data_IF_447681406942
#
_entry.id   IF_447681406942
#
_cell.length_a   1.000
_cell.length_b   1.000
_cell.length_c   1.000
_cell.angle_alpha   90.00
_cell.angle_beta   90.00
_cell.angle_gamma   90.00
#
_symmetry.space_group_name_H-M   'P 1'
#
loop_
_entity.id
_entity.type
_entity.pdbx_description
1 polymer ?
#
# COMPACT_ATOMS: atom_id res chain seq x y z
N UNK A 1 12.67 11.99 -14.54
CA UNK A 1 12.89 11.34 -13.43
C UNK A 1 12.98 11.26 -12.40
N UNK A 2 12.32 10.73 -11.48
CA UNK A 2 12.46 11.41 -10.04
C UNK A 2 14.55 10.67 -9.90
N UNK A 3 15.17 11.78 -9.62
CA UNK A 3 16.48 12.09 -9.01
C UNK A 3 16.70 11.97 -8.23
N UNK A 4 16.38 10.96 -7.14
CA UNK A 4 16.85 11.23 -5.74
C UNK A 4 17.20 9.43 -5.78
N UNK A 5 18.40 9.59 -5.17
CA UNK A 5 19.62 8.71 -4.91
C UNK A 5 19.20 7.65 -4.24
N UNK A 6 18.94 6.39 -5.04
CA UNK A 6 18.63 5.07 -4.10
C UNK A 6 19.42 4.93 -2.68
N UNK A 7 18.46 4.47 -1.37
CA UNK A 7 19.23 4.56 -0.42
C UNK A 7 20.38 3.46 -0.02
N UNK A 8 21.82 3.61 0.22
CA UNK A 8 22.27 2.61 0.38
C UNK A 8 22.60 1.89 1.89
N UNK A 9 21.35 2.65 2.71
CA UNK A 9 21.24 1.75 4.11
C UNK A 9 19.74 1.58 4.56
N UNK A 10 19.15 1.16 5.12
CA UNK A 10 18.02 0.60 6.56
C UNK A 10 17.59 2.41 7.15
N UNK A 11 18.84 2.55 7.50
CA UNK A 11 18.53 3.60 8.41
C UNK A 11 18.28 4.69 7.46
N UNK A 12 19.54 4.60 5.96
CA UNK A 12 18.85 5.82 4.67
C UNK A 12 17.74 6.02 4.23
N UNK A 13 16.59 5.12 4.09
CA UNK A 13 15.68 4.51 4.05
C UNK A 13 14.57 4.91 4.65
N UNK A 14 14.80 4.33 6.31
CA UNK A 14 13.92 5.06 7.21
C UNK A 14 13.50 6.58 7.02
N UNK A 15 14.68 7.20 7.44
CA UNK A 15 15.19 8.51 7.37
C UNK A 15 14.71 9.23 6.10
N UNK A 16 14.40 8.51 5.11
CA UNK A 16 13.92 9.28 3.70
C UNK A 16 11.95 8.98 4.24
N UNK A 17 11.61 8.31 4.37
CA UNK A 17 10.58 7.69 4.32
C UNK A 17 9.73 8.33 5.89
N UNK A 18 10.49 8.85 6.77
CA UNK A 18 10.02 9.23 7.95
C UNK A 18 9.83 10.73 8.06
N UNK A 19 10.95 11.31 6.98
CA UNK A 19 10.92 12.92 7.25
C UNK A 19 9.79 13.20 6.59
N UNK A 20 8.58 13.38 7.22
CA UNK A 20 7.24 14.25 7.04
C UNK A 20 7.46 15.45 7.73
N UNK A 21 7.22 16.39 6.59
CA UNK A 21 6.61 18.09 7.09
C UNK A 21 6.55 18.23 8.10
N UNK A 22 6.83 19.21 9.39
CA UNK A 22 6.39 19.28 10.54
C UNK A 22 4.63 19.98 10.37
N UNK A 23 5.06 20.60 9.14
CA UNK A 23 3.43 21.34 8.49
C UNK A 23 2.17 20.19 8.64
N UNK A 24 2.77 19.22 7.77
CA UNK A 24 1.75 18.06 7.75
C UNK A 24 1.85 16.91 9.39
N UNK A 25 2.45 16.98 10.34
CA UNK A 25 2.21 16.54 11.44
C UNK A 25 1.29 17.07 12.18
N UNK A 26 0.37 15.81 12.16
CA UNK A 26 -1.02 16.31 12.91
C UNK A 26 -0.10 16.63 14.87
N UNK A 27 -1.04 18.34 15.33
CA UNK A 27 -0.19 18.46 16.15
C UNK A 27 -0.70 17.62 17.51
N UNK A 28 0.22 17.39 18.36
CA UNK A 28 -0.22 16.45 19.64
C UNK A 28 -1.41 17.19 20.69
N UNK A 29 -2.49 16.40 20.08
CA UNK A 29 -4.05 17.02 20.65
C UNK A 29 -5.22 16.99 19.67
N UNK A 30 -4.67 17.46 18.43
CA UNK A 30 -5.53 17.51 17.25
C UNK A 30 -6.41 16.44 17.08
N UNK A 31 -7.34 15.82 18.05
CA UNK A 31 -8.06 15.29 17.99
C UNK A 31 -9.48 15.15 17.01
N UNK A 32 -8.98 14.81 15.77
CA UNK A 32 -9.49 14.76 14.77
C UNK A 32 -8.84 14.02 13.59
N UNK A 33 -8.10 12.84 13.90
CA UNK A 33 -8.07 11.35 13.09
C UNK A 33 -9.51 10.85 12.92
N UNK A 34 -9.51 10.74 11.65
CA UNK A 34 -10.89 9.95 11.29
C UNK A 34 -10.65 8.78 11.94
N UNK A 35 -12.09 8.40 12.58
CA UNK A 35 -12.13 7.02 13.51
C UNK A 35 -11.78 5.82 12.72
N UNK A 36 -11.44 5.04 13.31
CA UNK A 36 -11.14 3.77 12.39
C UNK A 36 -12.61 2.99 12.27
N UNK A 37 -12.78 3.42 10.74
CA UNK A 37 -14.09 2.37 10.65
C UNK A 37 -13.98 1.03 10.41
N UNK A 38 -14.73 0.10 10.58
CA UNK A 38 -14.67 -1.27 10.59
C UNK A 38 -14.75 -1.99 8.98
N UNK A 39 -14.02 -2.25 8.72
CA UNK A 39 -14.35 -2.47 7.21
C UNK A 39 -15.04 -3.91 6.80
N UNK A 40 -15.92 -3.45 6.07
CA UNK A 40 -17.02 -4.67 5.68
C UNK A 40 -15.85 -5.88 5.53
N UNK A 41 -16.14 -7.17 4.89
CA UNK A 41 -15.74 -8.05 4.44
C UNK A 41 -15.21 -7.79 3.41
N UNK A 42 -14.07 -8.07 2.86
CA UNK A 42 -13.75 -8.11 1.56
C UNK A 42 -14.54 -8.87 0.51
N UNK A 43 -14.94 -8.44 -0.53
CA UNK A 43 -15.60 -9.60 -1.66
C UNK A 43 -15.08 -9.51 -2.69
N UNK A 44 -14.71 -10.37 -4.06
CA UNK A 44 -14.63 -10.62 -5.39
C UNK A 44 -16.39 -10.04 -5.72
N UNK A 45 -16.61 -9.05 -6.73
CA UNK A 45 -17.29 -9.01 -7.76
C UNK A 45 -17.50 -10.01 -8.44
N UNK A 46 -18.94 -10.31 -8.37
CA UNK A 46 -19.20 -11.73 -9.89
C UNK A 46 -18.26 -11.11 -11.12
N UNK A 47 -18.41 -10.17 -11.28
CA UNK A 47 -17.87 -9.69 -12.53
C UNK A 47 -16.61 -10.23 -12.73
N UNK A 48 -15.45 -9.67 -11.73
CA UNK A 48 -14.06 -10.36 -11.78
C UNK A 48 -14.14 -11.52 -11.91
N UNK A 49 -14.68 -12.60 -10.73
CA UNK A 49 -14.70 -13.81 -10.79
C UNK A 49 -14.86 -14.21 -12.27
N UNK A 50 -15.84 -13.63 -12.96
CA UNK A 50 -16.31 -14.25 -14.63
C UNK A 50 -15.26 -14.28 -15.63
N UNK A 51 -14.19 -12.96 -15.07
CA UNK A 51 -13.03 -12.67 -16.44
C UNK A 51 -12.05 -13.75 -16.16
N UNK A 52 -11.85 -14.26 -14.73
CA UNK A 52 -10.95 -15.75 -14.86
C UNK A 52 -11.11 -17.04 -14.78
N UNK A 53 -13.30 -17.09 -14.58
CA UNK A 53 -13.44 -18.05 -14.18
C UNK A 53 -13.02 -19.67 -14.97
N UNK A 54 -12.73 -19.11 -16.44
CA UNK A 54 -12.63 -20.13 -17.22
C UNK A 54 -11.12 -19.92 -17.76
N UNK A 55 -10.21 -19.32 -17.32
CA UNK A 55 -8.83 -19.08 -17.40
C UNK A 55 -8.21 -20.46 -16.73
N UNK A 56 -7.95 -21.25 -17.22
CA UNK A 56 -6.63 -22.45 -16.58
C UNK A 56 -5.41 -21.56 -15.80
N UNK A 57 -5.46 -22.40 -14.68
CA UNK A 57 -4.51 -21.92 -13.75
C UNK A 57 -2.97 -21.54 -15.06
N UNK A 58 -2.29 -20.94 -13.96
CA UNK A 58 -1.31 -20.84 -14.29
C UNK A 58 -0.22 -22.14 -14.46
N UNK A 59 -0.32 -23.27 -15.38
CA UNK A 59 0.10 -24.03 -15.04
C UNK A 59 1.94 -23.97 -15.46
N UNK A 60 2.85 -24.12 -14.34
CA UNK A 60 3.94 -24.29 -14.36
C UNK A 60 4.20 -25.65 -15.54
N UNK A 61 4.42 -24.76 -16.80
CA UNK A 61 5.01 -25.77 -17.98
C UNK A 61 6.42 -26.21 -17.40
N UNK A 62 6.35 -27.23 -16.70
CA UNK A 62 7.25 -27.88 -16.06
C UNK A 62 7.86 -28.79 -17.62
N UNK A 63 9.11 -28.16 -18.21
CA UNK A 63 9.89 -28.80 -19.02
C UNK A 63 9.86 -30.46 -19.46
#
# INVERSE_FOLDING_TARGET
MNTQDEADTLEELIADCTDIPSELRPEPGHAHLPEQRAAAPWRVAESNYRQVADLDSYGLSRA
#
